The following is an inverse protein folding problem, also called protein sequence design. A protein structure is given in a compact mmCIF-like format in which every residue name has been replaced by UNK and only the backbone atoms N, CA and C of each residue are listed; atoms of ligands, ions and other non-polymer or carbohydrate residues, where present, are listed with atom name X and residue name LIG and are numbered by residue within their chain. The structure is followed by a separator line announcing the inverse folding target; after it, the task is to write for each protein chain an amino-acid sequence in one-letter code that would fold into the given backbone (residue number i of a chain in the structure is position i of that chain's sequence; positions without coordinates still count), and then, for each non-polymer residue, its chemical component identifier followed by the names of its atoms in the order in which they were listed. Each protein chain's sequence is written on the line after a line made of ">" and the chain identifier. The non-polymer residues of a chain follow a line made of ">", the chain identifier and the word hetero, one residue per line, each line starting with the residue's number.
data_IF_513386948350
#
_entry.id   IF_513386948350
#
_cell.length_a   1.000
_cell.length_b   1.000
_cell.length_c   1.000
_cell.angle_alpha   90.00
_cell.angle_beta   90.00
_cell.angle_gamma   90.00
#
_symmetry.space_group_name_H-M   'P 1'
#
loop_
_entity.id
_entity.type
_entity.pdbx_description
1 polymer ?
#
# COMPACT_ATOMS: atom_id res chain seq x y z
N UNK A 1 -41.64 -10.78 22.84
CA UNK A 1 -40.64 -10.22 22.18
C UNK A 1 -40.10 -11.65 21.84
N UNK A 2 -39.91 -12.09 20.94
CA UNK A 2 -39.62 -13.04 19.95
C UNK A 2 -38.14 -13.00 20.03
N UNK A 3 -37.07 -13.90 20.38
CA UNK A 3 -35.99 -14.37 20.51
C UNK A 3 -35.52 -14.55 18.86
N UNK A 4 -34.95 -13.70 17.95
CA UNK A 4 -34.69 -14.13 16.61
C UNK A 4 -33.43 -14.96 16.89
N UNK A 5 -33.22 -16.19 16.95
CA UNK A 5 -32.30 -16.87 16.82
C UNK A 5 -31.53 -16.63 15.19
N UNK A 6 -30.73 -15.66 15.51
CA UNK A 6 -29.78 -15.43 14.35
C UNK A 6 -28.94 -16.69 14.28
N UNK A 7 -28.88 -17.22 13.42
CA UNK A 7 -28.15 -18.99 13.08
C UNK A 7 -27.37 -17.59 12.35
N UNK A 8 -26.32 -18.51 12.71
CA UNK A 8 -24.77 -18.16 12.61
C UNK A 8 -24.20 -18.64 10.80
N UNK A 9 -23.58 -18.20 9.92
CA UNK A 9 -23.43 -18.27 9.24
C UNK A 9 -22.52 -18.87 8.44
N UNK A 10 -21.81 -19.84 7.58
CA UNK A 10 -20.90 -20.09 7.33
C UNK A 10 -20.32 -19.74 5.70
N UNK A 11 -19.34 -18.34 5.78
CA UNK A 11 -18.86 -18.51 4.23
C UNK A 11 -17.73 -18.83 3.96
N UNK A 12 -17.20 -19.10 2.48
CA UNK A 12 -16.44 -19.69 2.17
C UNK A 12 -15.46 -18.23 0.74
N UNK A 13 -14.25 -18.35 1.45
CA UNK A 13 -13.78 -16.82 0.51
C UNK A 13 -12.38 -17.57 -0.22
N UNK A 14 -12.09 -17.91 -1.62
CA UNK A 14 -11.17 -18.38 -2.80
C UNK A 14 -10.91 -17.00 -3.69
N UNK A 15 -9.27 -17.19 -3.34
CA UNK A 15 -8.64 -16.13 -4.64
C UNK A 15 -7.86 -17.04 -5.58
N UNK A 16 -8.00 -16.14 -6.40
CA UNK A 16 -6.60 -16.92 -7.59
C UNK A 16 -6.41 -15.67 -8.32
N UNK A 17 -5.04 -15.66 -8.88
CA UNK A 17 -4.16 -14.74 -9.36
C UNK A 17 -4.05 -14.75 -10.92
N UNK A 18 -4.32 -15.75 -11.63
CA UNK A 18 -4.24 -16.07 -12.77
C UNK A 18 -5.84 -17.49 -13.04
N UNK A 19 -6.05 -17.28 -14.53
CA UNK A 19 -7.65 -18.86 -14.20
C UNK A 19 -6.32 -19.97 -14.36
N UNK A 20 -7.77 -20.77 -13.42
CA UNK A 20 -7.47 -22.46 -13.77
C UNK A 20 -7.10 -22.95 -12.59
N UNK A 21 -6.11 -23.12 -12.20
CA UNK A 21 -5.37 -24.05 -11.72
C UNK A 21 -5.41 -24.30 -10.02
N UNK A 22 -5.38 -23.53 -9.23
CA UNK A 22 -6.09 -23.09 -7.81
C UNK A 22 -6.94 -23.10 -7.60
N UNK A 23 -8.02 -22.99 -8.31
CA UNK A 23 -9.59 -22.12 -7.91
C UNK A 23 -10.28 -23.45 -7.60
N UNK A 24 -10.31 -24.64 -8.50
CA UNK A 24 -10.83 -25.72 -8.17
C UNK A 24 -10.11 -26.44 -7.15
N UNK A 25 -9.06 -26.82 -6.65
CA UNK A 25 -8.22 -27.53 -5.37
C UNK A 25 -9.12 -26.43 -3.87
N UNK A 26 -9.19 -25.73 -4.47
CA UNK A 26 -9.67 -24.32 -3.22
C UNK A 26 -11.61 -24.82 -3.04
N UNK A 27 -12.25 -25.01 -3.89
CA UNK A 27 -13.39 -25.27 -4.41
C UNK A 27 -13.79 -26.93 -3.94
N UNK A 28 -12.61 -28.20 -4.37
CA UNK A 28 -12.81 -29.24 -3.81
C UNK A 28 -12.76 -28.93 -1.89
N UNK A 29 -12.14 -28.34 -1.41
CA UNK A 29 -11.39 -28.49 -0.39
C UNK A 29 -12.85 -27.63 0.38
N UNK A 30 -13.56 -26.74 -0.11
CA UNK A 30 -14.66 -26.29 0.82
C UNK A 30 -15.78 -27.44 0.44
N UNK A 31 -16.41 -28.02 -0.74
CA UNK A 31 -17.09 -29.01 -0.78
C UNK A 31 -16.56 -29.79 0.20
N UNK A 32 -15.78 -30.58 0.50
CA UNK A 32 -15.06 -31.42 1.46
C UNK A 32 -16.25 -30.97 2.98
N UNK A 33 -15.85 -29.91 2.77
CA UNK A 33 -16.57 -29.00 4.51
C UNK A 33 -17.89 -29.06 4.14
N UNK A 34 -18.64 -29.23 3.42
CA UNK A 34 -20.30 -29.35 3.13
C UNK A 34 -20.66 -27.75 2.55
N UNK A 35 -19.95 -27.37 1.95
CA UNK A 35 -20.24 -25.63 1.35
C UNK A 35 -21.22 -25.53 0.52
N UNK A 36 -22.10 -25.35 0.56
CA UNK A 36 -22.85 -24.54 -0.46
C UNK A 36 -22.39 -23.63 -1.67
N UNK A 37 -22.35 -23.42 -3.17
CA UNK A 37 -21.71 -22.89 -3.65
C UNK A 37 -22.47 -21.31 -3.35
N UNK A 38 -23.80 -21.17 -3.11
CA UNK A 38 -23.74 -19.76 -2.69
C UNK A 38 -23.01 -18.98 -1.44
N UNK A 39 -22.50 -20.24 -0.60
CA UNK A 39 -21.90 -19.37 0.30
C UNK A 39 -20.58 -19.45 0.40
N UNK A 40 -20.35 -19.47 -1.41
CA UNK A 40 -18.99 -19.40 -1.98
C UNK A 40 -18.73 -18.13 -2.56
N UNK A 41 -17.54 -16.86 -1.99
CA UNK A 41 -17.07 -16.00 -2.74
C UNK A 41 -15.85 -16.04 -3.33
N UNK A 42 -15.70 -15.57 -4.92
CA UNK A 42 -14.63 -16.04 -5.15
C UNK A 42 -14.08 -14.69 -6.25
N UNK A 43 -12.68 -14.30 -5.83
CA UNK A 43 -12.68 -13.00 -6.27
C UNK A 43 -10.95 -13.54 -7.27
N UNK A 44 -10.96 -13.27 -8.65
CA UNK A 44 -10.50 -13.11 -9.58
C UNK A 44 -8.91 -12.05 -9.39
N UNK A 45 -8.11 -11.85 -8.37
CA UNK A 45 -7.10 -10.66 -8.60
C UNK A 45 -6.11 -11.29 -7.48
N UNK A 46 -5.15 -10.17 -7.68
CA UNK A 46 -4.07 -10.57 -7.34
C UNK A 46 -3.58 -9.91 -5.85
N UNK A 47 -3.08 -10.77 -5.15
CA UNK A 47 -3.07 -11.20 -3.52
C UNK A 47 -2.11 -9.60 -3.11
N UNK A 48 -1.65 -8.65 -3.77
CA UNK A 48 -1.36 -7.68 -3.55
C UNK A 48 -2.18 -5.92 -2.93
N UNK A 49 -3.36 -6.52 -3.09
CA UNK A 49 -4.37 -5.56 -2.86
C UNK A 49 -5.48 -6.44 -1.83
N UNK A 50 -6.26 -5.28 -1.05
CA UNK A 50 -7.20 -6.13 -0.43
C UNK A 50 -8.64 -5.51 -1.26
N UNK A 51 -8.76 -4.62 -1.94
CA UNK A 51 -9.32 -4.12 -2.72
C UNK A 51 -9.92 -5.18 -3.99
N UNK A 52 -11.18 -6.03 -3.57
CA UNK A 52 -11.90 -6.63 -4.27
C UNK A 52 -12.85 -6.96 -4.27
N UNK A 53 -13.88 -6.47 -5.53
CA UNK A 53 -15.00 -6.96 -5.32
C UNK A 53 -15.89 -7.42 -3.96
N UNK A 54 -15.34 -9.19 -4.92
CA UNK A 54 -16.37 -10.23 -3.40
C UNK A 54 -15.66 -9.60 -1.62
N UNK A 55 -14.26 -10.05 -1.89
CA UNK A 55 -13.97 -9.65 -0.18
C UNK A 55 -14.76 -8.48 0.33
N UNK A 56 -14.64 -7.11 -0.35
CA UNK A 56 -15.26 -6.29 0.21
C UNK A 56 -16.87 -6.23 0.31
N UNK A 57 -17.35 -6.87 -0.61
CA UNK A 57 -19.15 -7.74 -0.15
C UNK A 57 -19.51 -8.43 0.84
N UNK A 58 -18.39 -9.37 0.66
CA UNK A 58 -18.57 -10.00 2.06
C UNK A 58 -18.11 -9.75 3.17
N UNK A 59 -17.02 -8.31 3.82
CA UNK A 59 -16.67 -7.59 4.87
C UNK A 59 -17.95 -6.82 5.31
N UNK A 60 -18.45 -5.92 4.02
CA UNK A 60 -19.19 -4.81 4.22
C UNK A 60 -20.89 -5.47 3.96
N UNK A 61 -21.09 -6.20 3.72
CA UNK A 61 -22.62 -6.51 3.26
C UNK A 61 -22.97 -8.07 3.85
N UNK A 62 -22.19 -8.92 3.92
CA UNK A 62 -22.75 -10.42 4.39
C UNK A 62 -22.28 -11.06 5.86
N UNK A 63 -20.81 -10.54 6.42
CA UNK A 63 -20.22 -11.09 7.96
C UNK A 63 -21.18 -10.42 8.69
N UNK A 64 -21.88 -11.06 9.61
CA UNK A 64 -22.12 -10.35 10.99
C UNK A 64 -21.15 -11.10 11.73
N UNK A 65 -21.61 -10.59 13.54
CA UNK A 65 -21.08 -10.83 14.57
C UNK A 65 -21.80 -12.35 14.79
N UNK A 66 -20.59 -13.53 15.17
CA UNK A 66 -20.88 -14.86 15.25
C UNK A 66 -20.28 -15.54 14.09
N UNK A 67 -20.40 -15.14 12.90
CA UNK A 67 -20.45 -15.51 11.49
C UNK A 67 -18.66 -16.33 11.34
N UNK A 68 -18.63 -17.46 10.66
CA UNK A 68 -17.56 -18.31 10.72
C UNK A 68 -16.90 -17.73 8.96
N UNK A 69 -15.89 -17.13 8.61
CA UNK A 69 -15.07 -17.50 7.27
C UNK A 69 -14.33 -18.17 7.25
N UNK A 70 -14.28 -19.19 6.20
CA UNK A 70 -13.34 -20.31 6.09
C UNK A 70 -12.40 -20.37 4.52
N UNK A 71 -11.29 -20.27 4.58
CA UNK A 71 -10.28 -20.09 3.89
C UNK A 71 -9.28 -21.07 4.03
N UNK A 72 -8.82 -21.34 2.26
CA UNK A 72 -7.77 -22.42 2.59
C UNK A 72 -6.52 -22.31 3.04
N UNK A 73 -6.12 -20.96 3.45
CA UNK A 73 -4.51 -20.66 3.83
C UNK A 73 -4.83 -19.03 3.63
N UNK A 74 -4.12 -18.48 4.78
CA UNK A 74 -3.45 -17.02 5.06
C UNK A 74 -3.57 -16.14 3.91
N UNK A 75 -2.36 -16.60 2.90
CA UNK A 75 -2.40 -15.93 1.47
C UNK A 75 -3.47 -15.62 0.78
N UNK A 76 -4.97 -16.31 0.99
CA UNK A 76 -5.81 -15.87 0.70
C UNK A 76 -6.16 -14.60 0.36
N UNK A 77 -6.59 -14.27 1.53
CA UNK A 77 -6.56 -12.63 2.35
C UNK A 77 -5.33 -12.23 1.63
N UNK A 78 -4.28 -11.96 1.90
CA UNK A 78 -3.20 -10.86 1.62
C UNK A 78 -1.86 -11.92 1.53
N UNK A 79 -0.97 -10.99 0.74
CA UNK A 79 0.40 -11.53 0.34
C UNK A 79 1.55 -10.79 1.53
N UNK A 80 0.93 -9.80 1.99
CA UNK A 80 1.15 -8.84 2.36
C UNK A 80 1.15 -9.71 4.59
N UNK A 81 2.30 -9.42 5.23
CA UNK A 81 2.17 -9.96 6.47
C UNK A 81 1.58 -9.08 7.24
N UNK A 82 1.76 -7.62 6.40
CA UNK A 82 1.03 -6.50 7.44
C UNK A 82 -0.44 -6.75 7.56
N UNK A 83 -0.77 -6.65 6.26
CA UNK A 83 -2.28 -6.77 5.61
C UNK A 83 -2.94 -8.25 6.25
N UNK A 84 -2.58 -9.09 6.76
CA UNK A 84 -2.76 -10.53 7.34
C UNK A 84 -2.82 -10.05 8.77
N UNK A 85 -2.41 -9.63 9.49
CA UNK A 85 -2.29 -8.50 10.40
C UNK A 85 -3.45 -8.26 11.12
N UNK A 86 -4.06 -7.15 9.70
CA UNK A 86 -4.44 -5.89 10.36
C UNK A 86 -5.97 -6.88 9.60
N UNK A 87 -5.94 -7.66 9.17
CA UNK A 87 -7.40 -8.72 8.72
C UNK A 87 -7.82 -9.41 10.11
N UNK A 88 -6.63 -10.36 10.53
CA UNK A 88 -7.23 -11.10 11.25
C UNK A 88 -7.58 -10.15 12.99
N UNK A 89 -7.04 -9.24 13.24
CA UNK A 89 -7.43 -7.84 13.99
C UNK A 89 -9.17 -7.35 13.54
N UNK A 90 -9.09 -6.82 12.44
CA UNK A 90 -10.46 -6.78 11.94
C UNK A 90 -11.84 -7.75 11.70
N UNK A 91 -11.28 -9.46 12.01
CA UNK A 91 -11.97 -10.39 12.45
C UNK A 91 -12.92 -10.50 13.68
N UNK A 92 -11.26 -10.37 14.45
CA UNK A 92 -11.45 -10.39 16.14
C UNK A 92 -12.45 -9.22 16.64
N UNK A 93 -12.11 -8.28 16.18
CA UNK A 93 -13.09 -7.13 16.39
C UNK A 93 -14.56 -6.97 15.80
N UNK A 94 -14.70 -7.73 15.15
CA UNK A 94 -16.23 -7.91 14.78
C UNK A 94 -16.82 -9.06 14.91
N UNK A 95 -16.15 -9.67 15.77
CA UNK A 95 -16.14 -11.58 16.45
C UNK A 95 -16.96 -12.46 15.44
N UNK A 96 -16.13 -11.89 14.29
CA UNK A 96 -15.93 -12.98 12.97
C UNK A 96 -15.45 -14.35 13.19
N UNK A 97 -15.51 -15.19 13.44
CA UNK A 97 -14.45 -16.41 13.16
C UNK A 97 -14.12 -17.23 12.15
N UNK A 98 -12.38 -17.34 12.23
CA UNK A 98 -12.58 -17.56 10.94
C UNK A 98 -11.44 -18.68 10.84
N UNK A 99 -11.98 -20.22 9.70
CA UNK A 99 -11.02 -20.82 9.71
C UNK A 99 -10.31 -21.11 9.05
N UNK A 100 -8.93 -21.58 8.95
CA UNK A 100 -7.98 -21.85 7.68
C UNK A 100 -7.40 -22.96 7.50
N UNK A 101 -8.07 -23.80 6.56
CA UNK A 101 -8.19 -25.32 5.95
C UNK A 101 -6.39 -25.99 6.41
N UNK A 102 -5.27 -24.79 6.05
CA UNK A 102 -3.80 -25.22 6.27
C UNK A 102 -3.47 -24.93 7.25
N UNK A 103 -4.66 -24.69 8.64
CA UNK A 103 -4.01 -24.37 9.93
C UNK A 103 -5.17 -25.53 11.08
N UNK A 104 -4.84 -26.46 10.97
CA UNK A 104 -5.92 -27.73 11.73
C UNK A 104 -6.64 -26.98 12.79
N UNK A 105 -5.36 -25.92 13.45
CA UNK A 105 -5.81 -25.83 14.99
C UNK A 105 -7.09 -24.50 15.42
N UNK A 106 -7.40 -24.14 13.90
CA UNK A 106 -8.34 -23.28 13.69
C UNK A 106 -9.93 -23.97 13.30
N UNK A 107 -9.92 -24.96 13.00
CA UNK A 107 -11.01 -26.38 12.32
C UNK A 107 -11.51 -26.57 13.29
N UNK A 108 -10.88 -26.76 14.80
CA UNK A 108 -11.26 -27.40 15.66
C UNK A 108 -12.69 -26.82 16.22
N UNK A 109 -13.95 -28.11 16.28
CA UNK A 109 -15.06 -27.66 17.01
C UNK A 109 -14.87 -27.81 18.64
N UNK A 110 -14.71 -26.71 19.93
CA UNK A 110 -14.64 -26.75 20.85
C UNK A 110 -15.90 -27.08 21.50
N UNK A 111 -15.73 -27.51 22.82
CA UNK A 111 -17.50 -27.41 23.47
C UNK A 111 -17.37 -25.96 24.05
N UNK A 112 -18.64 -25.67 24.05
CA UNK A 112 -19.38 -24.49 24.98
C UNK A 112 -19.01 -24.42 26.15
N UNK A 113 -18.54 -22.95 26.04
CA UNK A 113 -17.56 -22.51 27.52
C UNK A 113 -16.30 -22.79 27.21
N UNK A 114 -15.42 -23.14 25.85
CA UNK A 114 -14.10 -22.98 25.62
C UNK A 114 -13.70 -22.28 24.56
N UNK A 115 -14.71 -21.27 24.03
CA UNK A 115 -14.25 -19.96 22.88
C UNK A 115 -13.41 -19.63 23.22
N UNK A 116 -12.88 -19.41 24.73
CA UNK A 116 -11.62 -18.47 24.65
C UNK A 116 -10.28 -19.00 24.38
N UNK A 117 -10.82 -20.46 24.35
CA UNK A 117 -9.27 -21.18 22.91
C UNK A 117 -8.74 -20.40 21.61
N UNK A 118 -10.53 -19.63 20.73
CA UNK A 118 -10.09 -19.83 19.71
C UNK A 118 -9.89 -18.21 20.02
N UNK A 119 -10.20 -17.94 20.82
CA UNK A 119 -9.75 -16.22 21.29
C UNK A 119 -7.81 -16.16 21.48
N UNK A 120 -7.75 -16.83 22.22
CA UNK A 120 -6.40 -17.38 22.18
C UNK A 120 -5.15 -17.55 20.93
N UNK A 121 -6.01 -18.93 20.19
CA UNK A 121 -5.07 -19.04 18.93
C UNK A 121 -5.06 -17.81 18.18
N UNK A 122 -6.52 -17.04 18.03
CA UNK A 122 -6.54 -16.00 16.99
C UNK A 122 -5.09 -14.75 17.49
N UNK A 123 -5.38 -14.35 18.47
CA UNK A 123 -4.41 -13.46 20.14
C UNK A 123 -2.94 -13.74 19.05
N UNK A 124 -2.44 -15.37 19.63
CA UNK A 124 -1.12 -15.93 19.22
C UNK A 124 -0.31 -15.70 17.19
N UNK A 125 -1.58 -15.65 16.88
CA UNK A 125 -1.40 -15.94 15.30
C UNK A 125 -1.25 -14.48 15.30
N UNK A 126 -2.25 -13.20 15.53
CA UNK A 126 -1.89 -12.13 15.28
C UNK A 126 -0.86 -11.06 15.91
N UNK A 127 0.03 -11.96 16.85
CA UNK A 127 0.80 -11.54 17.44
C UNK A 127 2.38 -11.80 16.93
N UNK A 128 2.18 -13.43 16.34
CA UNK A 128 3.46 -13.88 15.93
C UNK A 128 3.23 -13.41 14.30
N UNK A 129 2.20 -12.83 13.76
CA UNK A 129 2.28 -12.82 12.14
C UNK A 129 2.75 -10.98 12.07
N UNK A 130 2.74 -9.94 13.25
CA UNK A 130 2.87 -9.03 13.37
C UNK A 130 4.14 -8.53 13.79
N UNK A 131 4.82 -9.15 14.53
CA UNK A 131 5.91 -9.50 14.67
C UNK A 131 6.93 -10.09 13.30
N UNK A 132 6.45 -10.80 12.81
CA UNK A 132 7.23 -11.24 11.68
C UNK A 132 7.27 -10.36 10.34
N UNK A 133 6.09 -9.29 10.15
CA UNK A 133 5.73 -8.66 9.48
C UNK A 133 6.48 -6.96 9.85
N UNK A 134 6.80 -6.88 11.10
CA UNK A 134 7.93 -5.63 11.49
C UNK A 134 9.05 -6.12 11.52
N UNK A 135 9.63 -7.10 11.54
CA UNK A 135 11.19 -7.55 11.32
C UNK A 135 10.90 -7.82 9.70
N UNK A 136 10.42 -8.28 8.97
CA UNK A 136 10.26 -8.38 7.77
C UNK A 136 10.60 -6.70 7.41
N UNK A 137 9.63 -5.66 7.24
CA UNK A 137 10.15 -4.21 7.40
C UNK A 137 11.42 -3.60 7.93
N UNK A 138 11.59 -4.16 9.01
CA UNK A 138 12.98 -3.40 9.08
C UNK A 138 14.62 -4.20 8.54
N UNK A 139 14.01 -4.92 7.44
CA UNK A 139 14.97 -5.81 7.28
C UNK A 139 15.08 -5.53 5.88
N UNK A 140 13.75 -5.17 4.93
CA UNK A 140 13.89 -4.87 3.93
C UNK A 140 14.38 -2.74 3.80
N UNK A 141 14.13 -2.00 4.96
CA UNK A 141 15.04 -0.79 5.52
C UNK A 141 16.21 -0.90 5.10
N UNK A 142 16.72 -1.65 5.96
CA UNK A 142 18.39 -2.05 6.19
C UNK A 142 18.86 -2.34 5.09
N UNK A 143 18.49 -3.33 3.89
CA UNK A 143 18.98 -3.77 2.69
C UNK A 143 18.84 -2.33 1.35
N UNK A 144 17.76 -1.59 1.82
CA UNK A 144 17.59 -0.15 1.00
C UNK A 144 18.89 0.84 1.27
N UNK A 145 19.34 0.83 2.91
CA UNK A 145 19.61 1.42 3.12
C UNK A 145 21.53 1.41 2.55
N UNK A 146 21.47 0.08 3.27
CA UNK A 146 23.07 -0.97 2.54
C UNK A 146 22.76 -0.52 0.87
N UNK A 147 22.10 -0.49 0.53
CA UNK A 147 21.90 -0.36 -1.31
C UNK A 147 22.38 1.00 -1.87
N UNK A 148 21.81 1.90 -0.90
CA UNK A 148 21.67 3.65 -1.40
C UNK A 148 23.34 3.97 -0.83
N UNK A 149 24.29 3.16 0.39
CA UNK A 149 25.19 3.91 0.30
C UNK A 149 25.76 3.11 -0.49
N UNK A 150 26.13 2.21 -0.87
CA UNK A 150 26.64 1.12 -2.05
C UNK A 150 26.53 2.03 -3.28
N UNK A 151 25.24 2.66 -3.53
CA UNK A 151 25.29 3.24 -5.06
C UNK A 151 26.00 4.36 -4.51
N UNK A 152 25.89 5.20 -3.72
CA UNK A 152 26.49 6.52 -3.45
C UNK A 152 28.41 5.96 -3.70
N UNK A 153 28.66 5.17 -2.95
CA UNK A 153 29.90 4.95 -3.00
C UNK A 153 30.37 4.45 -4.53
N UNK A 154 29.71 4.18 -4.97
CA UNK A 154 29.74 3.82 -6.97
C UNK A 154 30.24 5.14 -7.61
N UNK A 155 29.24 6.28 -6.53
CA UNK A 155 28.98 8.00 -7.75
C UNK A 155 28.22 7.55 -8.28
N UNK A 156 27.16 6.60 -8.42
CA UNK A 156 25.99 6.58 -8.91
C UNK A 156 25.19 7.97 -8.11
N UNK A 157 24.51 8.41 -9.22
CA UNK A 157 23.29 9.86 -8.33
C UNK A 157 22.01 9.06 -8.37
N UNK A 158 21.49 9.21 -7.25
CA UNK A 158 20.37 9.16 -6.88
C UNK A 158 19.25 10.00 -6.39
N UNK A 159 18.05 9.87 -7.69
CA UNK A 159 17.20 10.93 -7.42
C UNK A 159 16.85 11.00 -8.94
N UNK A 160 16.25 12.53 -8.96
CA UNK A 160 15.71 13.17 -10.34
C UNK A 160 17.18 13.19 -10.73
N UNK A 161 17.38 13.28 -12.39
CA UNK A 161 18.21 13.94 -12.97
C UNK A 161 18.46 15.16 -12.56
N UNK A 162 19.28 15.83 -12.41
CA UNK A 162 19.93 17.55 -12.59
C UNK A 162 18.54 18.13 -14.18
N UNK A 163 18.26 18.85 -13.94
CA UNK A 163 17.65 19.60 -14.95
C UNK A 163 19.34 20.22 -15.62
N UNK A 164 19.82 20.06 -17.11
CA UNK A 164 20.95 20.25 -17.77
C UNK A 164 20.52 22.20 -18.18
N UNK A 165 21.77 22.64 -17.56
CA UNK A 165 21.95 23.93 -17.84
C UNK A 165 22.25 24.19 -19.76
N UNK A 166 20.72 25.43 -19.88
CA UNK A 166 20.81 25.51 -21.11
C UNK A 166 22.36 26.07 -22.06
N UNK A 167 22.21 25.64 -23.47
CA UNK A 167 23.55 26.14 -23.88
C UNK A 167 23.64 27.46 -23.97
N UNK A 168 22.24 28.30 -23.96
CA UNK A 168 22.04 29.89 -24.25
C UNK A 168 22.19 30.52 -22.94
N UNK A 169 22.76 29.73 -21.87
CA UNK A 169 22.15 30.49 -20.49
C UNK A 169 22.58 31.66 -19.96
N UNK A 170 23.79 31.67 -20.09
CA UNK A 170 24.81 33.41 -20.12
C UNK A 170 24.60 34.16 -21.39
N UNK A 171 24.01 34.00 -22.24
CA UNK A 171 24.28 34.99 -23.30
C UNK A 171 22.51 35.59 -22.64
N UNK A 172 21.41 34.33 -22.19
CA UNK A 172 20.13 34.47 -21.64
C UNK A 172 19.91 36.05 -20.58
N UNK A 173 20.92 35.37 -19.27
CA UNK A 173 21.63 35.64 -18.43
C UNK A 173 21.78 37.08 -18.43
N UNK A 174 22.35 37.29 -19.49
CA UNK A 174 23.74 39.06 -19.28
C UNK A 174 22.33 39.54 -20.49
N UNK A 175 21.67 39.46 -20.98
CA UNK A 175 20.85 40.50 -21.59
C UNK A 175 19.92 40.84 -20.38
N UNK A 176 19.80 39.89 -19.44
CA UNK A 176 18.13 40.24 -18.32
C UNK A 176 18.65 40.27 -17.34
N UNK A 177 20.26 40.58 -16.96
CA UNK A 177 20.91 41.07 -15.78
C UNK A 177 21.20 42.52 -16.22
N UNK A 178 21.53 43.00 -17.77
CA UNK A 178 21.57 44.45 -18.19
C UNK A 178 20.15 44.82 -18.46
N UNK A 179 18.78 43.97 -17.75
CA UNK A 179 17.65 45.19 -18.33
C UNK A 179 17.23 44.96 -19.56
N UNK A 180 17.52 44.53 -20.35
CA UNK A 180 17.37 44.11 -21.51
C UNK A 180 16.13 43.51 -22.45
N UNK A 181 15.92 42.30 -21.34
CA UNK A 181 14.96 41.40 -21.25
C UNK A 181 14.57 41.02 -19.57
N UNK A 182 12.93 40.72 -20.13
CA UNK A 182 12.03 40.21 -18.84
C UNK A 182 12.58 39.14 -17.95
N UNK A 183 12.32 39.10 -16.95
CA UNK A 183 12.42 37.80 -16.23
C UNK A 183 11.36 36.35 -16.83
N UNK A 184 10.67 36.90 -17.36
CA UNK A 184 9.29 35.93 -17.87
C UNK A 184 10.22 35.53 -19.50
N UNK A 185 10.49 36.52 -20.46
CA UNK A 185 11.60 36.25 -21.21
C UNK A 185 12.59 35.93 -21.21
N UNK A 186 13.19 35.74 -20.24
CA UNK A 186 14.42 35.09 -19.97
C UNK A 186 14.39 33.49 -19.86
N UNK A 187 13.70 32.99 -18.60
CA UNK A 187 12.67 32.09 -18.98
C UNK A 187 11.97 31.36 -19.82
N UNK A 188 11.66 32.31 -20.92
CA UNK A 188 11.10 31.42 -22.32
C UNK A 188 12.19 30.89 -23.20
N UNK A 189 13.12 32.07 -23.13
CA UNK A 189 14.24 31.92 -24.13
C UNK A 189 15.17 31.00 -23.80
N UNK A 190 15.38 30.88 -22.13
CA UNK A 190 16.13 29.22 -21.87
C UNK A 190 15.98 28.20 -21.37
N UNK A 191 13.90 28.37 -21.70
CA UNK A 191 13.00 27.33 -21.71
C UNK A 191 13.12 26.37 -20.61
N UNK A 192 13.57 27.65 -19.41
CA UNK A 192 13.17 26.83 -18.15
C UNK A 192 12.19 27.27 -17.67
N UNK A 193 11.76 26.50 -16.57
CA UNK A 193 11.00 26.75 -15.32
C UNK A 193 11.19 27.76 -14.66
N UNK A 194 10.58 28.29 -13.54
CA UNK A 194 10.66 29.59 -12.92
C UNK A 194 11.76 29.06 -11.77
N UNK A 195 11.19 28.10 -11.09
CA UNK A 195 12.01 27.12 -10.09
C UNK A 195 13.20 27.35 -10.02
N UNK A 196 13.69 26.38 -11.21
CA UNK A 196 15.13 26.20 -12.29
C UNK A 196 15.63 27.14 -12.47
N UNK A 197 15.64 28.44 -13.50
CA UNK A 197 15.76 29.31 -13.71
C UNK A 197 16.24 29.88 -11.94
N UNK A 198 15.67 30.03 -10.67
CA UNK A 198 15.98 31.26 -10.07
C UNK A 198 17.06 30.34 -9.06
N UNK A 199 16.78 28.67 -9.45
CA UNK A 199 18.05 27.67 -8.92
C UNK A 199 19.08 27.88 -9.41
N UNK A 200 19.65 28.16 -10.95
CA UNK A 200 20.90 27.85 -11.08
C UNK A 200 21.24 29.65 -11.09
N UNK A 201 20.99 30.66 -10.84
CA UNK A 201 21.08 31.89 -10.70
C UNK A 201 21.39 31.80 -9.04
N UNK A 202 20.80 31.41 -8.24
CA UNK A 202 21.67 31.08 -6.69
C UNK A 202 22.83 30.33 -6.52
N UNK A 203 22.78 29.51 -7.71
CA UNK A 203 24.37 28.03 -7.39
C UNK A 203 25.23 28.58 -7.70
N UNK A 204 25.17 30.14 -8.71
CA UNK A 204 26.00 30.96 -9.73
C UNK A 204 26.38 31.90 -8.76
N UNK A 205 25.65 32.44 -7.46
CA UNK A 205 25.87 33.20 -6.79
C UNK A 205 25.63 34.83 -7.45
N UNK A 206 24.65 34.83 -8.81
CA UNK A 206 24.07 35.75 -9.42
C UNK A 206 22.86 36.52 -8.99
N UNK A 207 23.37 37.87 -9.48
CA UNK A 207 21.77 38.71 -9.36
C UNK A 207 20.49 38.22 -8.92
N UNK A 208 19.44 38.23 -8.50
CA UNK A 208 18.33 37.77 -8.68
C UNK A 208 17.51 38.62 -9.14
N UNK A 209 17.98 40.06 -9.44
CA UNK A 209 16.85 40.70 -9.70
C UNK A 209 17.94 42.07 -10.85
N UNK A 210 17.44 42.38 -11.92
CA UNK A 210 18.44 42.72 -12.58
C UNK A 210 18.96 44.56 -12.31
N UNK A 211 20.29 45.08 -12.48
CA UNK A 211 20.29 46.45 -12.28
C UNK A 211 19.60 47.47 -12.39
N UNK A 212 18.58 47.91 -13.18
CA UNK A 212 17.89 48.31 -13.65
C UNK A 212 16.74 48.35 -12.90
N UNK A 213 16.22 47.72 -12.17
CA UNK A 213 15.04 46.85 -11.64
C UNK A 213 15.60 48.00 -10.41
N UNK A 214 16.35 48.56 -9.62
CA UNK A 214 16.80 49.63 -8.48
C UNK A 214 15.59 50.09 -7.70
N UNK A 215 14.83 50.00 -6.93
CA UNK A 215 13.53 49.95 -5.59
C UNK A 215 12.95 51.62 -6.19
N UNK A 216 13.41 52.12 -6.84
CA UNK A 216 13.06 53.93 -6.99
C UNK A 216 12.21 54.21 -7.98
N UNK A 217 11.46 53.46 -8.85
CA UNK A 217 10.22 53.56 -9.73
C UNK A 217 9.09 53.42 -9.00
N UNK A 218 8.68 53.30 -7.90
CA UNK A 218 7.27 52.74 -7.47
C UNK A 218 7.07 54.09 -6.12
N UNK A 219 7.54 55.42 -6.41
CA UNK A 219 6.62 56.13 -5.52
C UNK A 219 6.26 57.23 -7.37
N UNK A 220 4.72 57.32 -7.64
CA UNK A 220 3.41 58.15 -7.64
C UNK A 220 2.46 57.07 -7.87
#
# INVERSE_FOLDING_TARGET
>A
MELIFYMHKTFYYARVSTREQNLDRQLEAFKSLGADEREIITDKESGKSLDRPGYQALKSAMLRAGDTLVIKSLDRLSRSKADIHNELQWFKDNSIRLKVIDLPTTMMELPEGQEWVFEMVNNILIEVLGTIAEQERLTIRQRQREGINAAKAKGKHLGRPAVPKPDNWETVIALWQDGQITAKEAMRKSGLRKNTFYTFLRAENRRLIPAKYNKNTFID
#
